data_IF_780865996144
#
_entry.id   IF_780865996144
#
_cell.length_a   1.000
_cell.length_b   1.000
_cell.length_c   1.000
_cell.angle_alpha   90.00
_cell.angle_beta   90.00
_cell.angle_gamma   90.00
#
_symmetry.space_group_name_H-M   'P 1'
#
loop_
_entity.id
_entity.type
_entity.pdbx_description
1 polymer ?
#
# COMPACT_ATOMS: atom_id res chain seq x y z
N UNK A 1 -20.29 -16.33 -41.77
CA UNK A 1 -19.90 -15.57 -41.10
C UNK A 1 -18.67 -15.28 -40.96
N UNK A 2 -18.27 -13.75 -41.39
CA UNK A 2 -16.75 -13.89 -41.77
C UNK A 2 -15.94 -14.06 -40.48
N UNK A 3 -14.54 -14.75 -40.72
CA UNK A 3 -13.77 -14.90 -39.80
C UNK A 3 -13.35 -13.26 -39.23
N UNK A 4 -13.03 -13.37 -37.84
CA UNK A 4 -12.51 -11.86 -37.18
C UNK A 4 -11.22 -11.91 -37.83
N UNK A 5 -11.61 -10.67 -38.41
CA UNK A 5 -10.10 -10.04 -38.97
C UNK A 5 -9.13 -9.90 -37.89
N UNK A 6 -8.02 -10.63 -37.79
CA UNK A 6 -6.82 -10.82 -37.56
C UNK A 6 -6.12 -9.76 -37.93
N UNK A 7 -5.39 -8.60 -36.45
CA UNK A 7 -4.73 -7.45 -36.52
C UNK A 7 -3.40 -8.14 -36.54
N UNK A 8 -2.19 -8.00 -37.83
CA UNK A 8 -0.98 -8.83 -37.79
C UNK A 8 -0.01 -8.14 -36.73
N UNK A 9 -0.69 -7.19 -36.32
CA UNK A 9 -0.14 -5.70 -35.25
C UNK A 9 -0.10 -6.01 -33.52
N UNK A 10 -1.74 -6.93 -33.37
CA UNK A 10 -1.92 -7.38 -32.03
C UNK A 10 -1.25 -8.55 -32.04
N UNK A 11 -1.22 -9.47 -32.92
CA UNK A 11 -0.17 -10.81 -32.67
C UNK A 11 1.40 -10.32 -32.55
N UNK A 12 2.02 -9.62 -32.79
CA UNK A 12 3.22 -9.03 -32.76
C UNK A 12 3.24 -8.52 -31.30
N UNK A 13 1.81 -6.94 -30.74
CA UNK A 13 1.92 -6.89 -29.14
C UNK A 13 1.94 -8.00 -28.47
N UNK A 14 0.74 -9.47 -28.84
CA UNK A 14 1.13 -10.31 -27.67
C UNK A 14 2.32 -10.88 -27.86
N UNK A 15 2.92 -11.44 -28.62
CA UNK A 15 4.94 -11.59 -28.59
C UNK A 15 5.32 -10.95 -27.73
N UNK A 16 5.58 -9.81 -27.89
CA UNK A 16 6.53 -9.01 -26.81
C UNK A 16 5.71 -8.73 -25.59
N UNK A 17 4.65 -8.75 -25.35
CA UNK A 17 3.96 -8.98 -23.82
C UNK A 17 4.23 -10.35 -23.33
N UNK A 18 3.86 -11.12 -23.69
CA UNK A 18 4.92 -12.26 -23.31
C UNK A 18 6.76 -12.62 -23.34
N UNK A 19 7.34 -12.01 -23.71
CA UNK A 19 8.56 -11.37 -23.76
C UNK A 19 9.12 -10.67 -22.26
N UNK A 20 7.91 -10.18 -22.11
CA UNK A 20 8.22 -8.71 -20.82
C UNK A 20 7.73 -9.98 -19.61
N UNK A 21 7.98 -10.60 -18.91
CA UNK A 21 7.08 -11.51 -17.74
C UNK A 21 7.32 -11.20 -16.65
N UNK A 22 7.93 -9.85 -16.08
CA UNK A 22 8.23 -9.14 -15.04
C UNK A 22 7.73 -7.83 -15.04
N UNK A 23 6.82 -7.21 -15.69
CA UNK A 23 6.42 -5.83 -15.64
C UNK A 23 5.49 -5.27 -15.14
N UNK A 24 5.48 -4.37 -14.41
CA UNK A 24 4.63 -3.43 -13.80
C UNK A 24 4.10 -2.81 -14.65
N UNK A 25 3.54 -2.38 -15.78
CA UNK A 25 3.18 -0.97 -16.76
C UNK A 25 3.76 -1.41 -18.08
N UNK A 26 2.58 -1.60 -18.97
CA UNK A 26 2.77 -1.59 -20.59
C UNK A 26 1.43 -0.64 -21.19
N UNK A 27 3.07 0.42 -21.81
CA UNK A 27 1.96 1.45 -22.70
C UNK A 27 2.15 0.89 -24.29
N UNK A 28 0.99 1.51 -25.09
CA UNK A 28 1.74 0.98 -26.72
C UNK A 28 1.08 1.93 -27.15
N UNK A 29 2.03 2.57 -28.01
CA UNK A 29 1.84 4.23 -28.91
C UNK A 29 1.60 3.61 -30.46
N UNK A 30 1.69 4.38 -31.22
CA UNK A 30 1.33 4.71 -32.44
C UNK A 30 2.33 5.12 -32.97
N UNK A 31 2.84 5.38 -34.25
CA UNK A 31 4.12 5.95 -34.87
C UNK A 31 3.99 7.43 -34.64
N UNK A 32 3.12 8.04 -34.29
CA UNK A 32 2.91 9.35 -34.40
C UNK A 32 3.09 10.03 -32.17
N UNK A 33 3.42 8.84 -31.69
CA UNK A 33 3.42 8.87 -30.20
C UNK A 33 2.25 8.78 -29.76
N UNK A 34 1.07 8.50 -30.35
CA UNK A 34 0.00 8.85 -29.30
C UNK A 34 -0.54 6.92 -28.87
N UNK A 35 -1.00 7.26 -27.57
CA UNK A 35 -1.16 5.97 -26.60
C UNK A 35 -2.45 5.58 -27.41
N UNK A 36 -2.39 4.11 -27.39
CA UNK A 36 -3.36 3.24 -28.09
C UNK A 36 -3.85 2.22 -26.52
N UNK A 37 -2.84 2.08 -26.46
CA UNK A 37 -3.55 1.17 -25.05
C UNK A 37 -2.23 1.53 -23.90
N UNK A 38 -3.02 1.12 -22.60
CA UNK A 38 -2.81 1.41 -21.46
C UNK A 38 -2.87 0.51 -20.55
N UNK A 39 -1.67 0.09 -19.40
CA UNK A 39 -2.07 -1.38 -18.90
C UNK A 39 -0.81 -1.25 -17.89
N UNK A 40 -1.85 -0.68 -16.85
CA UNK A 40 -0.35 -0.57 -15.34
C UNK A 40 -1.20 -1.48 -14.42
N UNK A 41 -0.17 -2.28 -13.84
CA UNK A 41 -0.75 -3.01 -12.50
C UNK A 41 -1.18 -1.86 -11.36
N UNK A 42 -0.56 -1.22 -10.65
CA UNK A 42 -0.78 -0.35 -10.07
C UNK A 42 -1.32 0.79 -9.98
N UNK A 43 -2.77 1.25 -9.91
CA UNK A 43 -3.63 1.94 -10.34
C UNK A 43 -3.31 4.06 -9.68
N UNK A 44 -1.76 3.70 -9.30
CA UNK A 44 -1.02 5.27 -8.92
C UNK A 44 -0.64 5.78 -9.97
N UNK A 45 -0.64 5.61 -10.97
CA UNK A 45 -0.02 6.66 -11.92
C UNK A 45 -0.72 7.35 -12.58
N UNK A 46 -1.49 6.47 -13.77
CA UNK A 46 -2.58 7.42 -14.56
C UNK A 46 -3.71 6.10 -15.04
N UNK A 47 -4.94 6.63 -15.11
CA UNK A 47 -6.00 5.74 -15.42
C UNK A 47 -6.27 5.72 -17.01
N UNK A 48 -6.12 4.54 -17.56
CA UNK A 48 -6.14 4.29 -18.80
C UNK A 48 -7.12 5.27 -19.74
N UNK A 49 -8.32 5.72 -19.31
CA UNK A 49 -9.46 6.55 -19.75
C UNK A 49 -8.80 7.96 -19.88
N UNK A 50 -7.45 8.48 -19.06
CA UNK A 50 -7.01 9.58 -19.20
C UNK A 50 -6.11 9.72 -19.52
N UNK A 51 -5.17 8.54 -20.31
CA UNK A 51 -4.40 8.31 -21.12
C UNK A 51 -4.25 7.94 -22.46
N UNK A 52 -5.16 7.32 -22.92
CA UNK A 52 -5.47 6.74 -24.48
C UNK A 52 -5.90 7.90 -25.02
N UNK A 53 -5.09 7.98 -25.82
CA UNK A 53 -5.50 8.96 -27.17
C UNK A 53 -5.05 10.48 -26.93
N UNK A 54 -4.02 10.43 -26.20
CA UNK A 54 -2.95 11.67 -26.03
C UNK A 54 -1.90 11.22 -26.61
N UNK A 55 -1.09 12.25 -26.64
CA UNK A 55 0.01 12.10 -27.29
C UNK A 55 1.18 11.99 -25.97
N UNK A 56 2.36 10.89 -25.88
CA UNK A 56 3.24 10.36 -25.03
C UNK A 56 3.57 11.87 -24.02
N UNK A 57 4.08 12.85 -24.91
CA UNK A 57 4.56 14.38 -24.36
C UNK A 57 3.53 15.03 -23.47
N UNK A 58 2.70 14.95 -23.64
CA UNK A 58 1.47 15.61 -22.87
C UNK A 58 1.73 15.10 -21.40
N UNK A 59 1.55 13.26 -21.39
CA UNK A 59 2.45 12.63 -19.85
C UNK A 59 3.24 13.07 -19.47
N UNK A 60 4.32 13.25 -20.49
CA UNK A 60 5.73 13.43 -19.59
C UNK A 60 6.67 14.27 -20.27
N UNK A 61 5.97 15.54 -19.98
CA UNK A 61 6.68 16.92 -20.56
C UNK A 61 8.05 17.07 -20.52
N UNK A 62 8.36 16.57 -19.42
CA UNK A 62 10.10 16.33 -19.23
C UNK A 62 10.92 15.85 -20.06
N UNK A 63 10.37 14.80 -20.58
CA UNK A 63 10.90 13.54 -21.51
C UNK A 63 11.19 14.31 -23.01
N UNK A 64 12.63 14.75 -23.60
CA UNK A 64 12.52 15.08 -24.44
C UNK A 64 12.74 13.50 -25.68
N UNK A 65 13.09 13.86 -26.66
CA UNK A 65 13.06 12.60 -27.60
C UNK A 65 14.53 12.55 -27.61
N UNK A 66 15.25 12.81 -26.89
CA UNK A 66 16.81 11.56 -26.52
C UNK A 66 16.24 11.02 -25.41
N UNK A 67 15.88 11.63 -24.55
CA UNK A 67 15.78 11.08 -23.11
C UNK A 67 14.43 10.44 -22.98
N UNK A 68 13.03 10.01 -23.80
CA UNK A 68 12.12 9.38 -24.24
C UNK A 68 12.57 7.84 -24.68
N UNK A 69 12.47 6.99 -24.23
CA UNK A 69 12.97 5.43 -24.96
C UNK A 69 12.14 5.07 -25.76
N UNK A 70 10.35 5.50 -25.58
CA UNK A 70 9.54 5.78 -26.44
C UNK A 70 9.69 6.11 -28.08
N UNK A 71 10.24 7.54 -27.83
CA UNK A 71 10.46 8.61 -28.91
C UNK A 71 11.28 8.26 -29.78
N UNK A 72 12.29 7.85 -28.89
CA UNK A 72 13.74 7.18 -29.72
C UNK A 72 13.14 6.13 -30.76
N UNK A 73 12.87 4.82 -30.42
CA UNK A 73 12.47 4.34 -30.75
C UNK A 73 11.98 4.21 -31.48
N UNK A 74 10.37 5.11 -31.60
CA UNK A 74 9.81 5.75 -32.81
C UNK A 74 10.70 6.19 -34.05
N UNK A 75 11.95 6.73 -33.48
CA UNK A 75 12.68 7.40 -34.58
C UNK A 75 14.02 6.24 -35.31
N UNK A 76 14.62 5.87 -34.41
CA UNK A 76 15.15 4.86 -34.67
C UNK A 76 15.11 3.31 -35.23
N UNK A 77 13.98 2.88 -35.03
CA UNK A 77 13.68 1.64 -35.32
C UNK A 77 14.31 0.50 -34.45
N UNK A 78 15.13 0.77 -33.53
CA UNK A 78 16.11 0.10 -32.78
C UNK A 78 15.07 -0.21 -31.26
N UNK A 79 15.04 -1.53 -30.91
CA UNK A 79 14.85 -1.46 -29.31
C UNK A 79 15.83 -1.36 -28.40
N UNK A 80 15.00 -0.86 -27.38
CA UNK A 80 16.16 -0.16 -26.42
C UNK A 80 15.51 -1.12 -24.93
N UNK A 81 16.68 -1.71 -24.33
CA UNK A 81 16.29 -3.00 -23.41
C UNK A 81 17.11 -1.78 -22.01
N UNK A 82 16.11 -2.25 -20.92
CA UNK A 82 16.28 -1.90 -19.51
C UNK A 82 17.08 -0.55 -19.35
N UNK A 83 16.24 0.27 -19.99
CA UNK A 83 16.96 1.65 -19.75
C UNK A 83 16.33 2.07 -19.10
N UNK A 84 16.82 2.98 -17.87
CA UNK A 84 16.68 3.93 -16.43
C UNK A 84 15.95 5.07 -17.25
N UNK A 85 14.78 5.47 -16.62
CA UNK A 85 14.36 6.78 -16.90
C UNK A 85 13.66 7.38 -15.37
N UNK A 86 13.41 8.92 -15.69
CA UNK A 86 12.88 9.30 -14.44
C UNK A 86 11.97 10.20 -14.89
N UNK A 87 10.58 9.87 -14.26
CA UNK A 87 9.41 10.24 -14.63
C UNK A 87 8.27 11.36 -13.95
N UNK A 88 7.86 11.90 -14.10
CA UNK A 88 6.91 12.59 -12.92
C UNK A 88 5.50 12.15 -13.33
N UNK A 89 4.62 12.22 -11.98
CA UNK A 89 3.36 11.48 -12.40
C UNK A 89 2.64 11.95 -11.58
N UNK A 90 1.05 11.75 -12.30
CA UNK A 90 0.07 12.63 -12.28
C UNK A 90 -0.50 13.38 -10.74
N UNK A 91 0.49 12.96 -9.65
CA UNK A 91 0.30 13.75 -8.08
C UNK A 91 1.50 13.98 -8.03
N UNK A 92 2.29 14.24 -9.57
CA UNK A 92 3.78 15.76 -8.97
C UNK A 92 4.87 14.53 -8.02
N UNK A 93 4.52 12.88 -8.21
CA UNK A 93 5.95 12.10 -7.53
C UNK A 93 6.79 11.61 -8.55
N UNK A 94 8.23 12.02 -8.65
CA UNK A 94 9.06 11.30 -9.21
C UNK A 94 9.22 10.08 -8.80
N UNK A 95 9.08 9.42 -10.23
CA UNK A 95 9.15 7.88 -10.38
C UNK A 95 10.43 7.45 -11.26
N UNK A 96 10.79 6.51 -10.64
CA UNK A 96 12.30 5.90 -11.74
C UNK A 96 11.50 4.67 -12.26
N UNK A 97 11.95 4.15 -13.03
CA UNK A 97 11.17 3.41 -14.01
C UNK A 97 12.65 2.82 -14.98
N UNK A 98 12.55 1.67 -14.99
CA UNK A 98 13.27 0.66 -16.16
C UNK A 98 12.52 0.37 -17.48
N UNK A 99 12.74 0.70 -18.10
CA UNK A 99 12.00 0.97 -19.14
C UNK A 99 12.74 0.01 -20.32
N UNK A 100 11.90 -0.83 -21.24
CA UNK A 100 11.76 -2.12 -22.32
C UNK A 100 11.10 -1.40 -23.16
N UNK A 101 11.78 -0.84 -24.32
CA UNK A 101 10.83 -0.06 -25.69
C UNK A 101 11.42 -0.61 -26.86
N UNK A 102 10.15 -1.84 -27.14
CA UNK A 102 10.29 -2.54 -28.51
C UNK A 102 9.64 -1.72 -29.91
N UNK A 103 10.16 -1.23 -31.21
CA UNK A 103 9.25 -0.53 -32.03
C UNK A 103 8.70 -1.61 -32.80
N UNK A 104 7.47 -1.56 -32.93
CA UNK A 104 6.79 -2.56 -34.05
C UNK A 104 6.65 -2.32 -35.36
N UNK A 105 7.76 -3.26 -36.17
CA UNK A 105 7.33 -2.61 -37.46
C UNK A 105 6.62 -3.47 -38.04
N UNK A 106 5.92 -3.17 -39.24
CA UNK A 106 4.97 -3.48 -40.01
C UNK A 106 5.69 -3.12 -41.68
N UNK A 107 6.04 -4.77 -43.05
CA UNK A 107 6.62 -4.16 -44.03
C UNK A 107 7.76 -3.72 -43.82
N UNK A 108 8.57 -3.86 -43.03
CA UNK A 108 10.20 -2.64 -42.73
C UNK A 108 10.07 -1.04 -42.56
N UNK A 109 8.37 -0.98 -42.40
CA UNK A 109 8.22 0.92 -41.65
C UNK A 109 7.40 0.40 -40.17
N UNK A 110 8.31 1.35 -39.23
CA UNK A 110 7.82 1.36 -38.03
C UNK A 110 6.47 1.99 -37.81
N UNK A 111 5.45 0.99 -37.15
CA UNK A 111 4.11 1.58 -36.92
C UNK A 111 4.09 2.17 -35.60
N UNK A 112 4.64 1.68 -34.52
CA UNK A 112 4.19 1.86 -33.20
C UNK A 112 5.70 1.71 -32.38
N UNK A 113 5.17 1.17 -31.29
CA UNK A 113 6.32 0.80 -30.28
C UNK A 113 5.15 0.10 -29.01
N UNK A 114 5.75 -0.70 -28.09
CA UNK A 114 5.37 -1.40 -26.82
C UNK A 114 6.36 -0.60 -25.58
N UNK A 115 6.25 -0.32 -24.94
CA UNK A 115 6.73 0.25 -23.69
C UNK A 115 6.75 -1.26 -22.70
N UNK A 116 7.67 -1.61 -22.09
CA UNK A 116 7.36 -2.24 -20.93
C UNK A 116 8.33 -1.80 -19.69
N UNK A 117 7.38 -1.17 -18.83
CA UNK A 117 8.27 -0.57 -17.64
C UNK A 117 8.24 -1.36 -15.99
N UNK A 118 9.23 -1.92 -15.51
CA UNK A 118 9.26 -1.95 -13.93
C UNK A 118 9.34 -0.51 -13.60
N UNK A 119 8.51 -0.50 -12.57
CA UNK A 119 8.36 1.37 -11.54
C UNK A 119 8.68 0.62 -10.19
N UNK A 120 9.90 1.20 -10.21
CA UNK A 120 10.78 1.88 -8.73
C UNK A 120 9.65 3.03 -8.67
N UNK A 121 9.00 2.58 -7.39
CA UNK A 121 8.43 3.69 -7.02
C UNK A 121 9.37 4.19 -5.37
N UNK A 122 10.12 5.36 -5.84
CA UNK A 122 10.88 6.31 -5.19
C UNK A 122 9.71 6.78 -4.60
N UNK A 123 9.52 6.38 -3.42
CA UNK A 123 8.05 6.75 -2.40
C UNK A 123 9.10 8.10 -2.04
N UNK A 124 9.59 8.96 -2.79
CA UNK A 124 9.85 10.48 -2.39
C UNK A 124 8.55 11.09 -2.52
N UNK A 125 8.57 11.71 -1.64
CA UNK A 125 7.50 13.24 -1.86
C UNK A 125 8.47 14.61 -1.22
N UNK A 126 8.05 15.15 -2.53
CA UNK A 126 8.93 16.78 -2.15
C UNK A 126 7.67 17.33 -2.27
N UNK A 127 7.70 18.01 -1.48
CA UNK A 127 5.74 19.43 -0.77
C UNK A 127 7.46 20.47 -0.80
N UNK A 128 7.09 21.41 -1.85
CA UNK A 128 8.35 22.60 -1.84
C UNK A 128 7.53 23.68 -1.02
N UNK A 129 8.01 24.66 -0.13
CA UNK A 129 7.20 25.14 0.53
C UNK A 129 6.97 26.78 -0.04
N UNK A 130 5.20 27.02 0.03
CA UNK A 130 4.57 28.18 -0.01
C UNK A 130 3.51 27.21 -0.23
N UNK A 131 2.97 25.84 0.10
CA UNK A 131 1.48 25.38 -0.42
C UNK A 131 1.15 24.54 1.06
N UNK A 132 0.82 25.32 1.76
CA UNK A 132 -0.20 23.78 2.78
C UNK A 132 -0.82 22.90 2.44
N UNK A 133 -1.53 22.90 0.96
CA UNK A 133 -2.12 21.85 0.70
C UNK A 133 -1.46 20.79 0.18
N UNK A 134 -1.11 20.15 1.30
CA UNK A 134 -0.37 18.72 0.55
C UNK A 134 0.07 17.95 1.85
N UNK A 135 0.66 18.06 3.20
CA UNK A 135 0.58 17.50 4.15
C UNK A 135 -0.63 17.90 5.11
N UNK A 136 -0.40 16.31 6.11
CA UNK A 136 -1.19 16.59 6.90
C UNK A 136 -1.05 17.14 8.38
N UNK A 137 -2.05 17.80 8.96
CA UNK A 137 -1.58 18.66 10.34
C UNK A 137 -2.23 17.50 11.02
N UNK A 138 -1.94 17.94 12.47
CA UNK A 138 -2.38 16.80 13.41
C UNK A 138 -3.73 16.56 13.45
N UNK A 139 -4.43 17.59 13.42
CA UNK A 139 -6.27 17.36 13.07
C UNK A 139 -6.24 16.40 12.02
N UNK A 140 -5.68 15.61 11.15
CA UNK A 140 -6.08 14.86 10.23
C UNK A 140 -5.69 13.36 10.87
N UNK A 141 -5.31 13.18 11.90
CA UNK A 141 -5.00 12.27 13.01
C UNK A 141 -6.19 11.78 14.01
N UNK A 142 -7.18 10.90 12.80
CA UNK A 142 -8.35 11.27 13.97
C UNK A 142 -8.26 9.56 15.09
N UNK A 143 -8.84 10.24 15.93
CA UNK A 143 -8.75 9.40 17.17
C UNK A 143 -9.79 9.67 18.43
N UNK A 144 -9.75 8.70 19.08
CA UNK A 144 -10.21 9.28 21.17
C UNK A 144 -9.69 8.66 21.58
N UNK A 145 -8.86 8.09 21.04
CA UNK A 145 -7.77 7.12 22.00
C UNK A 145 -7.10 7.73 23.27
N UNK A 146 -6.76 8.12 24.21
CA UNK A 146 -6.31 8.65 25.50
C UNK A 146 -4.70 8.82 24.96
N UNK A 147 -4.14 7.43 25.14
CA UNK A 147 -2.89 7.17 24.51
C UNK A 147 -2.13 8.35 23.44
N UNK A 148 -3.26 7.97 22.22
CA UNK A 148 -3.28 8.88 20.67
C UNK A 148 -3.33 10.40 21.32
N UNK A 149 -3.56 11.08 21.84
CA UNK A 149 -4.03 12.05 22.26
C UNK A 149 -2.96 12.73 23.21
N UNK A 150 -2.13 12.05 24.11
CA UNK A 150 -1.18 12.42 24.43
C UNK A 150 0.18 11.86 23.38
N UNK A 151 0.55 11.05 22.82
CA UNK A 151 1.33 11.34 21.26
C UNK A 151 1.10 12.32 20.28
N UNK A 152 -0.47 13.04 20.41
CA UNK A 152 -0.35 14.26 19.80
C UNK A 152 0.36 15.66 20.45
N UNK A 153 0.68 15.24 21.77
CA UNK A 153 0.69 16.80 22.91
C UNK A 153 2.67 16.38 22.58
N UNK A 154 2.91 15.32 22.62
CA UNK A 154 4.33 15.24 22.52
C UNK A 154 4.72 15.34 20.96
N UNK A 155 4.07 15.29 20.43
CA UNK A 155 4.19 15.51 18.64
C UNK A 155 4.64 17.22 18.77
N UNK A 156 3.71 17.96 18.93
CA UNK A 156 3.98 19.27 19.18
C UNK A 156 5.06 19.81 19.53
N UNK A 157 5.25 18.95 20.88
CA UNK A 157 6.27 19.76 21.68
C UNK A 157 7.55 19.50 20.98
N UNK A 158 7.75 18.50 20.26
CA UNK A 158 9.05 17.96 19.63
C UNK A 158 9.30 18.89 18.30
N UNK A 159 7.52 19.30 17.71
CA UNK A 159 8.18 19.95 16.54
C UNK A 159 8.56 20.89 16.64
N UNK A 160 8.39 21.78 17.81
CA UNK A 160 9.10 23.13 18.34
C UNK A 160 10.96 22.94 17.98
N UNK A 161 11.33 21.64 18.40
CA UNK A 161 13.04 21.17 18.49
C UNK A 161 13.59 20.97 16.96
N UNK A 162 14.63 21.29 16.41
CA UNK A 162 15.05 21.33 15.29
C UNK A 162 15.85 19.74 15.75
N UNK A 163 15.92 18.64 16.65
CA UNK A 163 16.12 17.48 17.21
C UNK A 163 16.08 16.55 16.07
N UNK A 164 16.38 15.77 15.70
CA UNK A 164 16.27 14.37 15.22
C UNK A 164 14.96 13.74 15.89
N UNK A 165 14.20 13.11 15.11
CA UNK A 165 12.93 12.48 15.72
C UNK A 165 13.27 10.52 15.31
N UNK A 166 13.18 9.94 16.07
CA UNK A 166 12.62 8.21 15.75
C UNK A 166 10.97 7.97 16.21
N UNK A 167 10.68 7.72 15.15
CA UNK A 167 9.26 7.22 15.29
C UNK A 167 9.32 5.19 14.85
N UNK A 168 8.48 5.00 16.29
CA UNK A 168 8.43 4.09 15.88
C UNK A 168 6.70 3.58 16.12
N UNK A 169 6.82 2.46 15.74
CA UNK A 169 5.07 1.61 15.21
C UNK A 169 5.05 1.07 14.20
N UNK A 170 4.16 0.11 14.31
CA UNK A 170 4.05 -1.42 13.33
C UNK A 170 3.60 -1.00 12.30
N UNK A 171 3.68 -1.50 11.23
CA UNK A 171 3.59 -1.01 9.42
C UNK A 171 1.82 -0.69 9.21
N UNK A 172 1.53 0.25 9.21
CA UNK A 172 -0.26 0.76 8.42
C UNK A 172 -0.73 1.64 10.00
N UNK A 173 0.29 1.87 11.27
CA UNK A 173 0.02 2.56 12.53
C UNK A 173 -0.37 4.15 11.96
N UNK A 174 -0.23 5.19 11.23
CA UNK A 174 0.21 6.20 10.67
C UNK A 174 1.55 7.05 10.96
N UNK A 175 2.26 6.43 10.08
CA UNK A 175 4.05 7.24 11.03
C UNK A 175 3.96 8.48 10.37
N UNK A 176 3.71 7.83 9.02
CA UNK A 176 4.07 9.01 8.30
C UNK A 176 2.94 10.23 7.94
N UNK A 177 1.89 10.20 8.69
CA UNK A 177 0.72 11.27 9.02
C UNK A 177 1.43 12.25 10.22
N UNK A 178 2.25 11.26 11.46
CA UNK A 178 3.14 12.04 12.63
C UNK A 178 4.17 12.37 11.79
N UNK A 179 4.95 12.05 10.39
CA UNK A 179 5.99 12.79 10.21
C UNK A 179 5.63 13.78 9.80
N UNK A 180 4.66 13.77 8.92
CA UNK A 180 4.09 15.11 8.47
C UNK A 180 3.31 15.95 9.43
N UNK A 181 2.91 15.48 10.36
CA UNK A 181 2.71 16.80 11.41
C UNK A 181 3.89 17.38 12.36
N UNK A 182 4.93 16.28 12.33
CA UNK A 182 6.09 17.39 12.83
C UNK A 182 6.40 18.68 12.18
N UNK A 183 6.25 18.04 10.48
CA UNK A 183 6.91 19.69 10.16
C UNK A 183 5.58 20.68 9.66
N UNK A 184 4.65 20.41 9.97
CA UNK A 184 3.66 21.16 9.48
C UNK A 184 2.99 21.76 10.55
N UNK A 185 3.25 21.64 12.12
CA UNK A 185 3.27 21.54 13.17
C UNK A 185 4.72 22.93 13.70
N UNK A 186 5.70 22.04 13.29
CA UNK A 186 7.13 23.15 13.35
C UNK A 186 7.77 23.75 12.97
N UNK A 187 8.73 24.76 13.35
CA UNK A 187 9.35 25.93 12.45
C UNK A 187 9.99 26.13 11.24
N UNK A 188 9.93 24.91 10.91
CA UNK A 188 10.26 24.49 9.07
C UNK A 188 8.75 24.27 8.16
N UNK A 189 7.61 24.06 9.09
CA UNK A 189 6.35 24.22 8.26
C UNK A 189 6.53 24.87 6.83
N UNK A 190 6.96 26.01 6.16
CA UNK A 190 7.04 26.66 5.56
C UNK A 190 8.47 26.03 4.28
N UNK A 191 8.79 25.18 4.85
CA UNK A 191 10.11 24.96 4.08
C UNK A 191 10.07 23.43 3.28
N UNK A 192 10.69 22.95 2.72
CA UNK A 192 10.87 21.70 2.01
C UNK A 192 10.50 20.54 2.96
N UNK A 193 9.43 19.96 2.53
CA UNK A 193 9.64 18.34 3.20
C UNK A 193 9.84 17.43 2.18
N UNK A 194 10.29 16.45 2.37
CA UNK A 194 10.93 15.60 1.79
C UNK A 194 10.35 13.91 2.24
N UNK A 195 9.83 13.17 1.21
CA UNK A 195 9.81 12.02 2.57
C UNK A 195 10.32 10.96 1.65
N UNK A 196 11.15 9.93 1.79
CA UNK A 196 11.82 8.86 1.09
C UNK A 196 11.39 7.50 1.79
N UNK A 197 10.74 6.52 1.54
CA UNK A 197 11.16 5.20 2.15
C UNK A 197 11.92 4.25 1.50
N UNK A 198 12.63 3.55 2.56
CA UNK A 198 13.64 3.22 2.25
C UNK A 198 14.15 1.33 1.54
N UNK A 199 12.49 0.96 2.44
CA UNK A 199 12.21 -0.78 1.43
C UNK A 199 11.65 -0.87 0.46
N UNK A 200 11.49 0.30 -0.33
CA UNK A 200 10.84 0.21 -1.81
C UNK A 200 12.44 0.15 -2.86
N UNK A 201 13.50 0.14 -2.16
CA UNK A 201 14.63 0.58 -3.23
C UNK A 201 15.78 -0.23 -3.22
N UNK A 202 16.45 -0.42 -4.26
CA UNK A 202 17.60 -1.22 -4.27
C UNK A 202 18.58 -0.56 -3.64
N UNK A 203 19.70 -0.37 -2.84
CA UNK A 203 21.04 -0.18 -2.00
C UNK A 203 21.34 0.88 -2.62
N UNK A 204 21.96 0.50 -4.21
CA UNK A 204 23.04 1.06 -4.88
C UNK A 204 22.09 2.42 -5.47
N UNK A 205 21.00 1.91 -5.63
CA UNK A 205 19.63 3.26 -6.31
C UNK A 205 19.72 4.06 -5.13
N UNK A 206 19.15 3.79 -3.84
CA UNK A 206 19.16 4.55 -2.46
C UNK A 206 20.15 5.07 -1.87
N UNK A 207 20.95 4.88 -2.44
CA UNK A 207 22.62 5.69 -2.18
C UNK A 207 23.14 6.78 -2.72
N UNK A 208 22.63 6.45 -4.28
CA UNK A 208 22.54 7.32 -4.77
C UNK A 208 21.53 8.38 -5.39
N UNK A 209 20.68 8.54 -4.59
CA UNK A 209 19.32 9.53 -4.40
C UNK A 209 19.56 9.84 -3.33
N UNK A 210 20.50 9.62 -1.95
CA UNK A 210 20.94 10.31 -0.93
C UNK A 210 21.43 11.32 -1.18
N UNK A 211 22.73 10.80 -1.73
CA UNK A 211 24.02 11.78 -1.65
C UNK A 211 24.36 12.15 -2.94
N UNK A 212 23.09 12.29 -4.18
CA UNK A 212 23.13 12.53 -5.61
C UNK A 212 24.40 11.89 -6.81
N UNK A 213 24.63 12.39 -7.72
CA UNK A 213 25.81 12.44 -8.71
C UNK A 213 25.95 13.06 -9.40
N UNK A 214 27.98 12.59 -9.51
CA UNK A 214 28.02 13.51 -10.86
C UNK A 214 27.97 13.02 -12.13
N UNK A 215 28.24 13.46 -12.91
CA UNK A 215 28.74 13.03 -14.60
C UNK A 215 30.11 12.39 -14.53
N UNK A 216 29.72 10.83 -15.01
CA UNK A 216 30.82 9.99 -14.92
C UNK A 216 31.14 8.96 -13.58
N UNK A 217 30.50 9.07 -13.20
CA UNK A 217 30.28 8.15 -11.21
C UNK A 217 30.15 6.74 -11.73
N UNK A 218 29.10 6.51 -12.50
CA UNK A 218 29.20 5.18 -13.63
C UNK A 218 28.52 5.75 -14.38
N UNK A 219 28.52 4.15 -15.62
CA UNK A 219 28.41 4.20 -17.33
C UNK A 219 26.78 4.38 -16.93
N UNK A 220 26.44 6.23 -17.56
CA UNK A 220 25.22 6.67 -17.77
C UNK A 220 25.06 7.41 -16.98
N UNK A 221 25.79 7.55 -15.73
CA UNK A 221 25.36 8.88 -14.79
C UNK A 221 25.11 10.18 -15.08
N UNK A 222 24.25 10.94 -14.74
CA UNK A 222 24.01 12.04 -15.24
C UNK A 222 24.48 12.62 -13.60
N UNK A 223 24.06 14.07 -13.72
CA UNK A 223 25.13 14.99 -12.76
C UNK A 223 23.24 15.29 -12.00
N UNK A 224 22.71 15.00 -10.61
CA UNK A 224 21.58 15.08 -9.89
C UNK A 224 21.96 15.38 -8.05
N UNK A 225 20.86 16.29 -7.60
CA UNK A 225 21.10 16.37 -6.18
C UNK A 225 20.46 15.50 -5.63
N UNK A 226 20.89 14.91 -4.25
CA UNK A 226 20.62 14.21 -3.55
C UNK A 226 19.52 14.88 -2.62
N UNK A 227 19.13 13.83 -1.96
CA UNK A 227 17.97 14.18 -0.92
C UNK A 227 18.39 15.19 0.35
N UNK A 228 19.57 15.27 0.74
CA UNK A 228 20.27 16.10 1.57
C UNK A 228 20.05 17.84 0.61
N UNK A 229 20.19 17.42 -0.05
CA UNK A 229 20.41 18.84 -1.12
C UNK A 229 18.78 19.37 -1.07
N UNK A 230 18.11 18.48 -1.35
CA UNK A 230 16.60 19.07 -1.86
C UNK A 230 15.79 19.16 -0.79
N UNK A 231 16.29 18.42 0.14
CA UNK A 231 15.34 18.61 1.65
C UNK A 231 16.52 20.01 2.37
N UNK A 232 17.40 20.75 1.98
CA UNK A 232 17.97 21.33 2.47
C UNK A 232 17.10 22.87 3.23
N UNK A 233 17.34 23.28 4.29
CA UNK A 233 16.00 24.36 5.01
C UNK A 233 15.13 23.84 5.52
N UNK A 234 15.31 22.41 5.23
CA UNK A 234 13.42 21.84 5.63
C UNK A 234 13.93 20.66 6.20
N UNK A 235 12.84 19.50 6.19
CA UNK A 235 12.58 18.32 6.76
C UNK A 235 12.83 16.66 6.08
N UNK A 236 13.58 16.06 6.34
CA UNK A 236 13.46 15.07 5.36
C UNK A 236 13.55 13.83 6.66
N UNK A 237 12.16 13.39 5.57
CA UNK A 237 12.00 12.07 6.47
C UNK A 237 11.92 10.76 5.97
N UNK A 238 12.23 9.73 6.96
CA UNK A 238 13.12 8.54 6.16
C UNK A 238 12.42 7.64 7.14
N UNK A 239 11.50 6.74 5.84
CA UNK A 239 10.59 5.63 6.51
C UNK A 239 11.05 4.35 6.42
N UNK A 240 11.23 3.25 7.29
CA UNK A 240 11.96 1.83 7.04
C UNK A 240 13.01 1.95 7.21
N UNK A 241 14.04 2.70 7.89
CA UNK A 241 15.29 3.18 7.71
C UNK A 241 15.78 1.55 8.23
N UNK A 242 15.78 0.68 9.25
CA UNK A 242 16.07 -0.49 9.25
C UNK A 242 15.99 -1.24 7.76
N UNK A 243 15.53 -0.66 6.58
CA UNK A 243 15.83 -2.05 5.77
C UNK A 243 16.86 -0.96 4.58
N UNK A 244 17.67 -0.70 5.46
CA UNK A 244 18.65 -0.39 4.63
C UNK A 244 19.65 -1.25 4.93
N UNK A 245 20.98 -1.08 4.00
CA UNK A 245 22.26 -1.99 4.05
C UNK A 245 22.83 -1.27 5.30
N UNK A 246 23.98 -1.73 6.22
CA UNK A 246 24.54 -1.30 7.24
C UNK A 246 25.90 -0.41 6.91
N UNK A 247 25.90 -0.77 5.80
CA UNK A 247 26.97 0.25 4.95
C UNK A 247 26.34 1.35 4.62
N UNK A 248 25.18 1.56 4.25
CA UNK A 248 24.56 2.60 4.12
C UNK A 248 23.90 3.30 5.04
N UNK A 249 23.49 2.99 6.39
CA UNK A 249 23.43 3.49 7.85
C UNK A 249 24.54 3.88 8.14
N UNK A 250 26.06 3.28 7.74
CA UNK A 250 27.16 4.21 8.14
C UNK A 250 27.86 5.33 7.33
N UNK A 251 27.16 5.33 6.28
CA UNK A 251 27.44 6.54 5.27
C UNK A 251 26.29 7.87 5.69
N UNK A 252 24.85 7.81 5.68
CA UNK A 252 24.12 8.42 6.64
C UNK A 252 24.74 8.72 7.77
N UNK A 253 25.02 8.20 9.50
CA UNK A 253 25.75 8.32 10.00
C UNK A 253 26.77 9.37 9.55
N UNK A 254 27.85 9.56 9.44
CA UNK A 254 28.73 10.70 8.65
C UNK A 254 28.26 11.37 8.23
N UNK A 255 27.25 11.69 7.20
CA UNK A 255 26.63 12.76 6.86
C UNK A 255 26.03 13.58 8.04
N UNK A 256 25.11 12.89 8.83
CA UNK A 256 24.29 13.39 10.02
C UNK A 256 25.62 14.13 11.18
N UNK A 257 26.13 13.85 10.99
CA UNK A 257 27.49 14.42 12.15
C UNK A 257 28.33 15.47 11.37
N UNK A 258 28.57 15.20 10.60
CA UNK A 258 29.21 16.00 9.64
C UNK A 258 28.44 17.66 8.71
N UNK A 259 27.37 16.79 8.71
CA UNK A 259 26.66 18.26 8.60
C UNK A 259 27.07 18.71 6.86
N UNK A 260 27.35 17.69 5.98
CA UNK A 260 27.71 17.62 4.80
C UNK A 260 27.39 16.55 3.74
N UNK A 261 26.87 16.28 2.61
CA UNK A 261 27.55 15.40 2.07
C UNK A 261 28.32 15.35 0.49
N UNK A 262 28.54 14.29 -0.04
CA UNK A 262 29.38 14.42 -1.19
C UNK A 262 28.95 13.71 -2.16
N UNK A 263 28.71 14.02 -3.37
CA UNK A 263 28.07 13.37 -4.28
C UNK A 263 28.81 12.15 -4.86
N UNK A 264 28.30 11.09 -5.70
CA UNK A 264 28.53 10.11 -5.84
C UNK A 264 29.69 10.34 -7.38
N UNK A 265 31.02 10.12 -7.06
CA UNK A 265 31.78 10.45 -7.82
C UNK A 265 32.64 11.61 -8.00
N UNK A 266 31.81 12.86 -7.12
CA UNK A 266 31.85 13.98 -6.84
C UNK A 266 33.54 14.15 -5.52
N UNK A 267 34.36 15.46 -5.43
CA UNK A 267 34.65 15.67 -4.59
C UNK A 267 34.98 16.59 -4.06
N UNK A 268 33.61 17.45 -4.28
CA UNK A 268 33.14 18.68 -3.60
C UNK A 268 32.28 18.29 -2.14
N UNK A 269 32.68 18.64 -1.04
CA UNK A 269 31.25 18.56 0.26
C UNK A 269 30.70 19.70 -0.13
N UNK A 270 29.07 19.63 0.08
CA UNK A 270 28.30 20.39 0.07
C UNK A 270 26.90 19.93 1.32
N UNK A 271 27.66 21.34 2.37
CA UNK A 271 27.06 21.55 3.76
C UNK A 271 25.15 21.63 3.29
N UNK A 272 24.30 21.05 4.22
CA UNK A 272 22.97 21.13 4.35
C UNK A 272 22.60 21.05 5.74
N UNK A 273 21.69 21.84 5.99
CA UNK A 273 20.77 22.03 6.93
C UNK A 273 19.57 21.52 6.88
N UNK A 274 19.57 20.22 7.21
CA UNK A 274 18.29 19.46 7.36
C UNK A 274 17.52 18.81 8.91
N UNK A 275 16.42 18.88 8.87
CA UNK A 275 15.69 18.22 10.17
C UNK A 275 15.57 16.91 9.85
N UNK A 276 16.04 15.97 10.40
CA UNK A 276 15.56 15.05 10.56
C UNK A 276 14.52 13.91 11.05
N UNK A 277 13.61 13.50 10.44
CA UNK A 277 12.57 12.68 10.97
C UNK A 277 12.69 10.88 10.40
N UNK A 278 12.81 9.57 11.63
CA UNK A 278 13.42 8.59 11.26
C UNK A 278 12.10 7.73 11.56
N UNK A 279 11.59 6.37 10.85
CA UNK A 279 10.85 5.74 11.15
C UNK A 279 11.33 3.97 11.33
N UNK A 280 10.91 3.54 12.31
CA UNK A 280 10.79 2.14 11.87
C UNK A 280 9.70 1.24 11.75
N UNK A 281 9.19 -0.21 11.65
CA UNK A 281 8.28 -0.60 12.01
C UNK A 281 8.39 -1.81 12.81
N UNK A 282 9.95 -2.15 13.59
CA UNK A 282 10.12 -3.04 14.15
C UNK A 282 10.06 -2.87 15.42
N UNK A 283 10.23 -3.20 16.85
CA UNK A 283 10.57 -2.52 17.91
C UNK A 283 12.24 -2.29 17.91
N UNK A 284 13.29 -1.03 18.62
CA UNK A 284 14.09 -0.67 18.23
C UNK A 284 15.36 -1.70 18.72
N UNK A 285 14.45 -1.89 20.07
CA UNK A 285 15.55 -2.87 21.03
C UNK A 285 15.77 -4.60 19.95
N UNK A 286 14.89 -5.28 19.49
CA UNK A 286 15.17 -6.25 18.21
C UNK A 286 15.81 -5.57 17.06
N UNK A 287 15.77 -4.71 16.64
CA UNK A 287 16.52 -4.25 15.48
C UNK A 287 18.39 -3.98 15.84
N UNK A 288 18.27 -3.64 17.16
CA UNK A 288 19.56 -3.67 17.33
C UNK A 288 20.05 -4.91 17.70
N UNK A 289 19.37 -5.81 18.48
CA UNK A 289 19.68 -6.79 18.92
C UNK A 289 20.14 -7.89 17.82
N UNK A 290 19.40 -7.56 16.79
CA UNK A 290 19.51 -8.86 15.05
C UNK A 290 20.82 -7.85 14.33
N UNK A 291 21.03 -6.75 15.03
CA UNK A 291 22.12 -5.60 13.70
C UNK A 291 21.49 -5.32 12.78
N UNK A 292 20.20 -5.06 12.46
CA UNK A 292 19.10 -4.51 11.35
C UNK A 292 19.50 -2.75 11.80
N UNK A 293 19.67 -2.63 12.81
CA UNK A 293 20.22 -1.21 13.00
C UNK A 293 21.32 -1.02 13.59
N UNK A 294 21.90 0.01 12.71
CA UNK A 294 23.39 0.45 14.03
C UNK A 294 23.11 0.88 15.18
N UNK A 295 23.76 0.91 16.10
CA UNK A 295 23.69 1.41 17.60
C UNK A 295 23.84 2.95 17.89
N UNK A 296 25.20 2.94 16.84
CA UNK A 296 25.40 4.99 16.72
C UNK A 296 24.71 5.44 15.57
N UNK A 297 24.05 5.59 14.73
CA UNK A 297 22.83 5.58 13.98
C UNK A 297 21.20 6.29 15.20
N UNK A 298 21.20 4.78 15.64
CA UNK A 298 19.58 4.65 16.97
C UNK A 298 19.95 5.56 17.34
N UNK A 299 21.07 5.97 18.82
CA UNK A 299 21.35 7.46 19.42
C UNK A 299 21.11 8.51 18.61
N UNK A 300 21.77 8.63 16.99
CA UNK A 300 22.06 10.07 16.66
C UNK A 300 20.71 10.21 16.33
N UNK A 301 19.57 8.93 15.83
CA UNK A 301 18.39 9.78 15.41
C UNK A 301 17.37 9.73 16.50
N UNK A 302 17.47 8.54 17.75
CA UNK A 302 16.68 8.68 18.69
C UNK A 302 16.59 9.86 19.79
N UNK A 303 17.09 11.17 19.62
CA UNK A 303 17.09 12.27 20.38
C UNK A 303 15.81 12.52 21.18
N UNK A 304 14.67 12.19 20.10
CA UNK A 304 13.11 12.41 20.57
C UNK A 304 12.78 10.95 20.37
N UNK A 305 11.75 10.48 20.77
CA UNK A 305 11.60 8.90 20.37
C UNK A 305 9.83 9.00 20.63
N UNK A 306 9.11 8.99 19.65
CA UNK A 306 7.73 8.81 19.68
C UNK A 306 7.17 7.19 19.22
N UNK A 307 6.26 6.70 20.19
CA UNK A 307 6.13 5.91 20.09
C UNK A 307 4.21 5.57 19.36
N UNK A 308 3.91 5.17 18.12
CA UNK A 308 2.53 4.60 17.76
C UNK A 308 2.20 3.80 17.86
N UNK A 309 0.74 3.93 18.78
CA UNK A 309 0.29 2.09 19.61
C UNK A 309 -0.13 1.41 18.42
N UNK A 310 -0.29 0.18 18.16
CA UNK A 310 -1.16 -0.54 17.48
C UNK A 310 -2.55 -0.60 17.66
N UNK A 311 -3.24 -0.77 16.70
CA UNK A 311 -4.87 -0.39 16.35
C UNK A 311 -5.01 -1.20 17.89
N UNK A 312 -4.80 -2.40 17.89
CA UNK A 312 -5.57 -3.19 18.60
C UNK A 312 -5.29 -2.95 20.51
N UNK A 313 -4.31 -1.92 20.11
CA UNK A 313 -3.94 -1.29 21.68
C UNK A 313 -5.09 0.32 22.21
N UNK A 314 -5.63 0.67 20.86
CA UNK A 314 -6.72 1.67 21.08
C UNK A 314 -8.11 1.33 19.83
N UNK A 315 -8.73 0.09 20.93
CA UNK A 315 -9.68 -0.46 19.95
C UNK A 315 -10.99 0.80 20.00
N UNK A 316 -10.88 1.86 21.11
CA UNK A 316 -11.96 2.90 21.24
C UNK A 316 -11.97 4.04 19.72
N UNK A 317 -10.84 3.63 19.06
CA UNK A 317 -10.59 4.32 17.96
C UNK A 317 -11.32 3.47 16.47
N UNK A 318 -11.44 2.16 16.84
CA UNK A 318 -12.01 1.44 15.43
C UNK A 318 -13.41 2.23 14.58
N UNK A 319 -14.67 2.07 15.76
CA UNK A 319 -15.46 2.61 14.84
C UNK A 319 -15.39 4.32 14.75
N UNK A 320 -14.77 5.11 15.42
CA UNK A 320 -14.69 6.26 14.39
C UNK A 320 -13.25 6.83 13.22
N UNK A 321 -12.84 5.42 13.27
CA UNK A 321 -11.90 5.54 11.94
C UNK A 321 -12.90 4.82 10.90
N UNK A 322 -13.94 3.84 11.38
CA UNK A 322 -14.56 3.26 10.37
C UNK A 322 -15.69 4.02 9.92
N UNK A 323 -16.23 5.39 10.72
CA UNK A 323 -17.07 6.05 10.46
C UNK A 323 -16.40 7.43 9.40
N UNK A 324 -15.80 7.64 9.83
CA UNK A 324 -14.75 8.53 8.90
C UNK A 324 -14.27 8.06 7.76
N UNK A 325 -13.96 6.93 7.51
CA UNK A 325 -13.36 6.15 5.81
C UNK A 325 -14.88 5.99 5.00
N UNK A 326 -15.91 5.28 5.85
CA UNK A 326 -17.39 5.64 5.42
C UNK A 326 -17.30 6.72 4.65
N UNK A 327 -17.01 8.17 5.64
CA UNK A 327 -17.52 9.48 4.95
C UNK A 327 -16.86 9.53 4.20
N UNK A 328 -15.55 9.08 3.66
CA UNK A 328 -14.31 9.76 2.85
C UNK A 328 -14.72 8.67 1.57
N UNK A 329 -15.69 7.40 1.53
CA UNK A 329 -15.81 6.93 0.41
C UNK A 329 -17.53 7.44 0.05
N UNK A 330 -18.15 7.91 0.98
CA UNK A 330 -19.32 8.03 0.65
C UNK A 330 -19.52 9.26 -0.66
N UNK A 331 -18.21 10.44 -0.32
CA UNK A 331 -18.35 11.47 -0.61
C UNK A 331 -17.65 11.03 -2.10
N UNK A 332 -16.33 10.19 -2.25
CA UNK A 332 -15.80 9.70 -3.50
C UNK A 332 -16.48 8.88 -4.64
N UNK A 333 -17.41 7.92 -3.78
CA UNK A 333 -18.14 7.33 -4.66
C UNK A 333 -19.65 7.36 -4.99
N UNK A 334 -20.16 8.54 -4.53
CA UNK A 334 -21.24 8.95 -4.74
C UNK A 334 -23.13 8.35 -4.03
N UNK A 335 -22.31 7.60 -3.08
CA UNK A 335 -23.15 6.57 -2.15
C UNK A 335 -23.49 7.15 -0.93
N UNK A 336 -24.42 6.24 0.20
CA UNK A 336 -24.80 6.86 1.60
C UNK A 336 -25.62 5.65 1.92
N UNK A 337 -23.63 5.16 2.59
CA UNK A 337 -23.54 4.30 3.66
C UNK A 337 -24.04 4.60 4.69
N UNK A 338 -24.77 4.84 5.26
CA UNK A 338 -24.89 5.29 7.14
C UNK A 338 -24.02 4.75 8.43
N UNK A 339 -23.55 3.68 7.87
CA UNK A 339 -22.22 2.90 8.97
C UNK A 339 -22.24 1.22 9.26
N UNK A 340 -22.25 1.04 9.98
CA UNK A 340 -22.36 -0.62 9.91
C UNK A 340 -23.05 -1.24 10.78
N UNK A 341 -23.47 -2.76 10.83
CA UNK A 341 -24.47 -3.64 11.64
C UNK A 341 -24.19 -3.54 13.42
N UNK A 342 -24.45 -3.79 14.22
CA UNK A 342 -23.94 -4.42 15.44
C UNK A 342 -23.29 -4.96 15.52
N UNK A 343 -23.36 -6.47 14.42
CA UNK A 343 -22.73 -7.51 14.38
C UNK A 343 -21.15 -7.32 13.48
N UNK A 344 -21.79 -6.52 12.38
CA UNK A 344 -20.45 -6.28 11.64
C UNK A 344 -19.06 -5.30 12.80
N UNK A 345 -19.99 -4.52 13.68
CA UNK A 345 -18.82 -3.51 14.68
C UNK A 345 -18.36 -4.61 15.96
N UNK A 346 -19.03 -5.26 16.07
CA UNK A 346 -18.28 -6.73 16.52
C UNK A 346 -17.22 -7.02 16.42
N UNK A 347 -17.45 -7.31 14.71
CA UNK A 347 -16.33 -8.23 13.98
C UNK A 347 -15.14 -7.42 14.19
N UNK A 348 -15.47 -6.09 13.39
CA UNK A 348 -14.08 -4.96 13.31
C UNK A 348 -13.59 -5.04 14.96
N UNK A 349 -14.02 -4.99 16.11
CA UNK A 349 -13.71 -4.90 17.13
C UNK A 349 -12.45 -5.95 17.30
N UNK A 350 -13.12 -7.19 17.72
CA UNK A 350 -12.58 -8.41 17.62
C UNK A 350 -11.50 -8.54 17.26
N UNK A 351 -11.48 -8.25 15.93
CA UNK A 351 -10.26 -8.61 14.85
C UNK A 351 -8.71 -7.42 15.23
N UNK A 352 -7.58 -8.61 15.35
CA UNK A 352 -6.61 -8.05 15.54
C UNK A 352 -5.96 -7.09 15.27
N UNK A 353 -6.19 -6.70 13.87
CA UNK A 353 -5.45 -5.45 12.82
C UNK A 353 -4.00 -5.89 12.85
N UNK A 354 -3.58 -7.15 12.45
CA UNK A 354 -1.58 -6.96 12.12
C UNK A 354 -1.00 -6.06 10.83
N UNK A 355 -2.18 -5.66 10.31
CA UNK A 355 -2.13 -4.58 9.37
C UNK A 355 -2.81 -2.78 9.77
N UNK A 356 -3.05 -2.56 11.32
CA UNK A 356 -3.61 -1.70 11.49
C UNK A 356 -4.35 -0.90 10.65
N UNK A 357 -3.99 0.26 10.67
CA UNK A 357 -5.20 1.48 10.13
C UNK A 357 -5.11 1.13 8.71
N UNK A 358 -4.06 0.57 8.12
CA UNK A 358 -4.00 0.23 6.89
C UNK A 358 -5.06 -0.60 6.37
N UNK A 359 -4.88 -1.97 6.88
CA UNK A 359 -5.61 -2.69 7.26
C UNK A 359 -7.39 -2.60 7.39
N UNK A 360 -7.35 -2.08 8.60
CA UNK A 360 -9.06 -1.44 8.88
C UNK A 360 -9.47 -0.62 7.38
N UNK A 361 -8.88 0.38 7.38
CA UNK A 361 -9.18 1.10 5.32
C UNK A 361 -9.24 0.21 4.13
N UNK A 362 -8.19 -0.53 4.06
CA UNK A 362 -9.15 -1.74 2.88
C UNK A 362 -10.21 -2.61 3.52
N UNK A 363 -10.35 -3.16 4.55
CA UNK A 363 -11.31 -3.72 4.74
C UNK A 363 -12.72 -3.01 4.97
N UNK A 364 -12.72 -1.85 5.20
CA UNK A 364 -14.21 -0.97 4.77
C UNK A 364 -14.07 -0.58 3.59
N UNK A 365 -13.59 -0.15 2.74
CA UNK A 365 -13.40 -0.16 1.52
C UNK A 365 -13.71 -1.38 0.28
N UNK A 366 -13.15 -2.74 0.68
CA UNK A 366 -13.75 -3.82 -0.07
C UNK A 366 -15.01 -4.08 0.55
N UNK A 367 -15.54 -4.02 2.08
CA UNK A 367 -17.01 -3.97 2.21
C UNK A 367 -18.14 -3.19 1.33
N UNK A 368 -17.31 -1.61 1.44
CA UNK A 368 -18.16 -0.67 0.86
C UNK A 368 -18.17 -0.93 -0.50
N UNK A 369 -17.33 -1.42 -1.53
CA UNK A 369 -17.46 -1.86 -3.00
C UNK A 369 -18.99 -2.80 -3.05
N UNK A 370 -18.75 -3.85 -2.46
CA UNK A 370 -19.87 -5.20 -2.41
C UNK A 370 -21.33 -4.59 -1.40
N UNK A 371 -21.36 -3.93 -0.59
CA UNK A 371 -22.19 -3.48 -0.03
C UNK A 371 -23.81 -2.89 -0.53
N UNK A 372 -24.60 -3.89 -0.90
CA UNK A 372 -25.89 -3.27 -1.34
C UNK A 372 -27.05 -2.83 -0.85
N UNK A 373 -26.67 -2.87 0.90
CA UNK A 373 -28.02 -1.87 1.68
C UNK A 373 -26.79 -0.42 2.36
N UNK A 374 -27.57 0.07 2.69
CA UNK A 374 -27.70 1.54 3.52
C UNK A 374 -26.21 1.22 5.06
N UNK A 375 -26.06 0.17 5.47
CA UNK A 375 -25.53 -0.42 6.67
C UNK A 375 -24.46 -1.54 5.97
N UNK A 376 -22.90 -1.47 6.24
CA UNK A 376 -22.26 -2.53 6.30
C UNK A 376 -22.27 -3.95 7.13
N UNK A 377 -22.76 -4.40 6.67
CA UNK A 377 -22.94 -6.07 7.42
C UNK A 377 -22.02 -7.26 7.48
N UNK A 378 -22.06 -7.86 8.27
CA UNK A 378 -20.93 -8.98 8.66
C UNK A 378 -20.58 -9.69 7.37
N UNK A 379 -21.57 -9.83 6.31
CA UNK A 379 -21.51 -10.74 4.80
C UNK A 379 -20.44 -9.45 4.30
N UNK A 380 -20.69 -8.36 4.05
CA UNK A 380 -19.57 -7.74 3.33
C UNK A 380 -18.14 -7.46 3.56
N UNK A 381 -17.60 -7.36 5.47
CA UNK A 381 -17.01 -7.36 6.11
C UNK A 381 -15.68 -8.76 5.82
N UNK A 382 -16.77 -9.89 6.08
CA UNK A 382 -15.96 -11.19 5.82
C UNK A 382 -15.26 -11.31 4.87
N UNK A 383 -15.93 -10.98 3.36
CA UNK A 383 -15.39 -11.22 2.29
C UNK A 383 -14.19 -10.24 2.51
N UNK A 384 -14.01 -9.17 2.78
CA UNK A 384 -12.74 -8.30 2.78
C UNK A 384 -12.06 -8.46 3.46
N UNK A 385 -12.20 -9.37 5.09
CA UNK A 385 -11.40 -9.62 5.69
C UNK A 385 -10.50 -11.33 5.48
N UNK A 386 -10.93 -11.96 4.49
CA UNK A 386 -10.81 -13.10 4.08
C UNK A 386 -11.08 -14.05 5.04
N UNK A 387 -12.16 -13.53 6.10
CA UNK A 387 -12.58 -14.58 6.88
C UNK A 387 -14.30 -14.79 6.68
N UNK A 388 -14.14 -15.53 5.30
CA UNK A 388 -14.93 -16.32 4.70
C UNK A 388 -15.98 -17.43 5.95
N UNK A 389 -16.61 -17.00 6.25
CA UNK A 389 -17.53 -18.41 7.35
C UNK A 389 -16.99 -19.09 6.46
N UNK A 390 -16.37 -19.95 7.06
CA UNK A 390 -15.59 -21.41 6.73
C UNK A 390 -17.47 -22.48 7.13
N UNK A 391 -17.67 -22.68 6.22
CA UNK A 391 -18.29 -23.66 6.16
C UNK A 391 -17.95 -24.52 7.63
N UNK A 392 -19.05 -24.73 9.03
CA UNK A 392 -18.50 -24.70 9.86
C UNK A 392 -17.57 -26.40 10.12
N UNK A 393 -16.22 -26.09 10.43
CA UNK A 393 -14.94 -27.17 9.62
C UNK A 393 -15.15 -27.69 10.82
N UNK A 394 -15.96 -29.22 9.85
CA UNK A 394 -15.74 -30.29 10.06
C UNK A 394 -14.73 -30.93 11.39
N UNK A 395 -13.76 -30.47 11.08
CA UNK A 395 -13.00 -30.15 12.62
C UNK A 395 -12.95 -29.76 13.82
N UNK A 396 -13.67 -28.66 13.42
CA UNK A 396 -14.05 -27.98 15.17
C UNK A 396 -15.67 -28.39 15.89
N UNK A 397 -16.14 -29.18 14.70
CA UNK A 397 -16.95 -30.61 15.22
C UNK A 397 -16.23 -31.96 15.49
N UNK A 398 -14.56 -31.71 16.00
CA UNK A 398 -14.26 -32.82 15.93
C UNK A 398 -13.45 -32.74 17.17
N UNK A 399 -13.60 -31.80 17.95
CA UNK A 399 -12.42 -31.70 19.60
C UNK A 399 -13.42 -32.29 20.09
N UNK A 400 -13.50 -33.53 20.72
CA UNK A 400 -13.94 -34.22 21.65
C UNK A 400 -13.67 -33.27 23.28
N UNK A 401 -14.79 -32.89 23.63
CA UNK A 401 -14.53 -32.23 25.04
C UNK A 401 -13.64 -32.98 25.99
N UNK A 402 -13.37 -32.44 26.92
CA UNK A 402 -12.33 -32.46 28.05
C UNK A 402 -13.07 -33.22 29.34
N UNK A 403 -13.20 -34.88 29.31
CA UNK A 403 -13.92 -35.60 30.14
C UNK A 403 -14.74 -36.80 29.59
N UNK A 404 -15.57 -37.61 30.53
CA UNK A 404 -15.91 -38.93 29.74
C UNK A 404 -17.16 -38.35 29.22
N UNK A 405 -17.13 -38.96 28.06
CA UNK A 405 -18.53 -38.74 26.83
C UNK A 405 -19.12 -39.98 26.87
N UNK A 406 -20.66 -39.60 27.12
CA UNK A 406 -21.48 -40.67 26.62
C UNK A 406 -21.93 -40.70 25.10
N UNK A 407 -21.39 -41.14 24.45
CA UNK A 407 -22.02 -41.31 22.90
C UNK A 407 -23.40 -41.11 22.91
N UNK A 408 -24.08 -42.20 23.78
CA UNK A 408 -25.53 -42.20 22.86
C UNK A 408 -26.33 -40.37 23.09
N UNK A 409 -25.88 -40.00 24.44
CA UNK A 409 -26.04 -38.65 24.57
C UNK A 409 -26.08 -37.96 23.94
N UNK A 410 -24.99 -37.62 22.99
CA UNK A 410 -24.02 -36.75 22.08
C UNK A 410 -24.90 -37.26 20.92
N UNK A 411 -25.54 -37.96 20.27
CA UNK A 411 -26.34 -38.49 18.87
C UNK A 411 -27.78 -38.30 19.39
N UNK A 412 -28.53 -38.61 20.89
CA UNK A 412 -29.17 -38.10 20.94
C UNK A 412 -29.61 -36.40 20.77
N UNK A 413 -28.60 -36.01 21.32
CA UNK A 413 -28.68 -34.34 21.31
C UNK A 413 -28.84 -34.12 19.31
N UNK A 414 -27.69 -34.74 18.34
CA UNK A 414 -27.40 -34.43 17.10
C UNK A 414 -29.05 -34.66 16.87
N UNK A 415 -29.24 -35.93 16.86
CA UNK A 415 -30.77 -36.17 16.23
C UNK A 415 -31.44 -35.14 16.22
N UNK A 416 -32.14 -34.39 17.60
CA UNK A 416 -32.70 -33.69 17.94
C UNK A 416 -32.79 -32.67 17.44
N UNK A 417 -31.26 -32.01 17.06
CA UNK A 417 -31.16 -30.60 16.68
C UNK A 417 -31.65 -31.27 15.22
N UNK A 418 -31.12 -32.01 13.91
CA UNK A 418 -31.72 -32.38 12.88
C UNK A 418 -33.18 -32.40 12.73
N UNK A 419 -33.93 -33.14 13.72
CA UNK A 419 -35.37 -33.43 13.60
C UNK A 419 -36.18 -31.79 13.41
N UNK A 420 -35.61 -30.89 15.01
CA UNK A 420 -36.09 -29.77 14.74
C UNK A 420 -35.85 -28.87 13.63
N UNK A 421 -34.50 -28.89 13.06
CA UNK A 421 -34.26 -28.11 11.80
C UNK A 421 -35.30 -28.21 10.83
N UNK A 422 -35.19 -29.92 10.27
CA UNK A 422 -36.31 -30.20 9.16
C UNK A 422 -37.50 -30.10 9.49
N UNK A 423 -38.42 -29.57 10.65
CA UNK A 423 -39.82 -29.83 11.08
C UNK A 423 -39.89 -27.92 10.70
N UNK A 424 -38.63 -27.15 10.93
CA UNK A 424 -38.69 -25.75 10.99
C UNK A 424 -38.73 -25.52 9.17
N UNK A 425 -38.04 -26.20 8.55
CA UNK A 425 -37.47 -25.85 7.08
C UNK A 425 -38.58 -26.44 6.34
N UNK A 426 -39.22 -27.74 6.82
CA UNK A 426 -39.99 -28.18 5.56
C UNK A 426 -41.79 -28.30 5.87
N UNK A 427 -42.13 -27.26 7.35
CA UNK A 427 -43.40 -27.35 7.42
C UNK A 427 -44.07 -28.64 7.93
N UNK A 428 -44.00 -29.45 7.69
CA UNK A 428 -45.02 -30.73 7.64
C UNK A 428 -44.04 -32.60 8.15
N UNK A 429 -44.85 -32.83 8.76
CA UNK A 429 -44.02 -34.61 9.40
C UNK A 429 -43.98 -35.45 8.02
N UNK A 430 -44.94 -35.00 7.29
CA UNK A 430 -44.33 -36.40 6.04
C UNK A 430 -43.39 -35.37 4.79
N UNK A 431 -43.09 -34.36 4.77
CA UNK A 431 -41.76 -33.59 4.08
C UNK A 431 -40.72 -34.07 4.72
N UNK A 432 -40.59 -33.93 5.92
CA UNK A 432 -39.28 -33.44 7.33
C UNK A 432 -39.13 -35.01 6.89
N UNK A 433 -40.08 -36.12 7.30
CA UNK A 433 -39.73 -37.65 7.13
C UNK A 433 -38.80 -37.91 5.64
N UNK A 434 -39.37 -37.23 4.92
CA UNK A 434 -38.92 -37.75 3.18
C UNK A 434 -37.42 -37.12 3.60
N UNK A 435 -37.50 -35.99 3.64
CA UNK A 435 -36.25 -35.62 3.42
C UNK A 435 -34.77 -36.06 4.32
N UNK A 436 -35.12 -36.39 5.63
CA UNK A 436 -34.63 -37.60 6.43
C UNK A 436 -34.39 -38.84 6.16
N UNK A 437 -34.91 -39.32 5.48
CA UNK A 437 -34.69 -40.83 4.88
C UNK A 437 -35.65 -41.31 6.05
N UNK A 438 -36.63 -41.01 6.73
CA UNK A 438 -37.47 -41.62 7.90
C UNK A 438 -38.59 -41.71 7.24
N UNK A 439 -39.53 -43.27 7.67
CA UNK A 439 -40.64 -43.33 8.11
C UNK A 439 -41.45 -42.35 8.48
N UNK A 440 -42.43 -41.63 8.48
CA UNK A 440 -43.58 -40.67 9.02
C UNK A 440 -43.68 -41.25 10.33
N UNK A 441 -44.22 -42.81 10.46
CA UNK A 441 -44.54 -43.22 12.27
C UNK A 441 -43.17 -43.14 12.87
N UNK A 442 -41.71 -43.36 12.59
CA UNK A 442 -40.65 -43.20 13.13
C UNK A 442 -40.36 -41.64 13.18
N UNK A 443 -40.57 -40.94 12.37
CA UNK A 443 -40.19 -39.30 12.80
C UNK A 443 -41.07 -38.77 14.04
N UNK A 444 -42.44 -39.16 13.33
CA UNK A 444 -43.57 -39.26 15.08
C UNK A 444 -43.17 -39.54 16.05
N UNK A 445 -42.34 -41.03 16.53
CA UNK A 445 -41.94 -41.62 17.67
C UNK A 445 -40.95 -40.60 18.23
N UNK A 446 -40.00 -40.06 17.22
CA UNK A 446 -38.59 -39.06 17.31
C UNK A 446 -39.54 -38.09 18.31
N UNK A 447 -40.16 -37.70 17.63
CA UNK A 447 -41.01 -36.36 17.86
C UNK A 447 -41.59 -36.10 18.94
N UNK A 448 -42.05 -37.46 19.69
CA UNK A 448 -42.55 -37.43 20.93
C UNK A 448 -41.53 -37.65 21.91
N UNK A 449 -40.41 -38.78 21.66
CA UNK A 449 -39.43 -39.15 22.61
C UNK A 449 -38.24 -37.91 23.14
N UNK A 450 -38.42 -37.10 21.84
CA UNK A 450 -37.44 -35.70 22.49
C UNK A 450 -38.48 -34.36 22.36
N UNK A 451 -39.45 -34.30 22.83
CA UNK A 451 -40.84 -33.51 22.90
C UNK A 451 -40.61 -32.42 22.17
N UNK A 452 -40.82 -32.29 21.07
CA UNK A 452 -40.59 -31.59 19.45
C UNK A 452 -42.31 -30.96 18.84
#
# INVERSE_FOLDING_TARGET
MPEPYRDPYMDQIRAVIQVCEDTDGILIVDRDGIIRDHRIAMNYYWKAEETVGRHIRELYPELDEESSTILRALRTGRAIYDQRQEIVNSRGERVVLDATTIPISVDGQVVGAVDCARFYVVGQRIVRGGRRGGLSTLDRIVTCSPVMEELKRRVRSAAQLDSPVLIYGETGTGKELVAEALHTEGRRCGQSFVSQNCAAIPTNLLESMFFGTEKGSYTGAVTHKGLFEEANGGTLFLDEINSMDISLQAKLLKALEEKKVRRLGGSRDIPFDVRIVAAVNEPPEELLRTGRLREDLFYRLGVVRLILPPLRERPEDIPLLTNHFLEQYNRSMKRTIRGVTPGADRMLRQCRWPGNVRQLRNAVEGAFAVAQGELLCEADLAESLGTRPEPPSEAAAAALPDGPISLSREVERYERELIRRAMEQYGSISAAARNLGLSRQNLKYKLQKYNL
#
